data_IF_594253248456
#
_entry.id   IF_594253248456
#
_cell.length_a   1.000
_cell.length_b   1.000
_cell.length_c   1.000
_cell.angle_alpha   90.00
_cell.angle_beta   90.00
_cell.angle_gamma   90.00
#
_symmetry.space_group_name_H-M   'P 1'
#
loop_
_entity.id
_entity.type
_entity.pdbx_description
1 polymer ?
#
# COMPACT_ATOMS: atom_id res chain seq x y z
N UNK A 1 2.84 21.82 25.02
CA UNK A 1 2.06 20.87 24.44
C UNK A 1 2.49 20.09 23.02
N UNK A 2 3.15 19.84 22.49
CA UNK A 2 3.27 18.77 21.41
C UNK A 2 3.96 17.48 21.83
N UNK A 3 4.12 17.28 23.18
CA UNK A 3 4.74 16.16 23.49
C UNK A 3 3.65 15.20 24.64
N UNK A 4 2.51 15.52 24.68
CA UNK A 4 1.25 14.82 25.01
C UNK A 4 0.58 13.88 23.82
N UNK A 5 1.00 13.94 22.80
CA UNK A 5 -0.15 13.22 21.31
C UNK A 5 1.16 12.21 21.13
N UNK A 6 2.26 12.26 21.67
CA UNK A 6 2.98 10.75 20.90
C UNK A 6 3.17 9.79 22.03
N UNK A 7 2.19 9.50 22.67
CA UNK A 7 2.68 8.51 23.46
C UNK A 7 2.72 6.94 23.06
N UNK A 8 3.08 5.81 23.15
CA UNK A 8 3.04 4.60 22.38
C UNK A 8 1.66 3.75 22.64
N UNK A 9 0.66 4.57 24.57
CA UNK A 9 -0.65 3.77 24.75
C UNK A 9 -1.71 3.83 23.63
N UNK A 10 -1.59 5.30 22.46
CA UNK A 10 -2.80 4.98 21.86
C UNK A 10 -2.91 4.28 20.46
N UNK A 11 -2.35 3.31 20.32
CA UNK A 11 -3.30 1.86 19.60
C UNK A 11 -4.72 1.63 20.46
N UNK A 12 -5.52 2.36 20.10
CA UNK A 12 -6.98 1.85 20.75
C UNK A 12 -6.75 0.75 19.62
N UNK A 13 -7.26 -0.03 20.31
CA UNK A 13 -7.80 -1.64 19.87
C UNK A 13 -9.24 -0.85 19.65
N UNK A 14 -9.75 -1.34 19.06
CA UNK A 14 -11.40 -0.83 19.22
C UNK A 14 -11.82 -2.24 19.22
N UNK A 15 -12.32 -2.95 20.44
CA UNK A 15 -12.87 -4.20 20.79
C UNK A 15 -14.08 -4.46 20.29
N UNK A 16 -14.06 -5.28 19.01
CA UNK A 16 -15.06 -5.97 18.54
C UNK A 16 -16.23 -6.24 19.52
N UNK A 17 -17.00 -5.07 19.65
CA UNK A 17 -18.19 -5.21 20.88
C UNK A 17 -19.47 -6.28 20.13
N UNK A 18 -19.28 -6.09 18.91
CA UNK A 18 -20.30 -7.79 18.72
C UNK A 18 -19.95 -7.78 16.67
N UNK A 19 -19.82 -8.89 16.30
CA UNK A 19 -19.78 -9.45 15.44
C UNK A 19 -20.48 -8.46 14.20
N UNK A 20 -19.69 -8.33 12.92
CA UNK A 20 -20.24 -7.38 12.18
C UNK A 20 -20.67 -8.42 11.19
N UNK A 21 -22.02 -7.38 10.43
CA UNK A 21 -23.29 -8.11 10.04
C UNK A 21 -23.28 -7.59 8.41
N UNK A 22 -23.34 -6.29 8.26
CA UNK A 22 -23.74 -5.59 7.25
C UNK A 22 -22.32 -5.54 6.33
N UNK A 23 -22.13 -5.96 5.54
CA UNK A 23 -20.06 -5.67 4.84
C UNK A 23 -20.68 -4.75 3.18
N UNK A 24 -20.27 -4.06 2.89
CA UNK A 24 -19.92 -3.64 1.31
C UNK A 24 -18.98 -4.12 0.56
N UNK A 25 -18.91 -5.10 -0.25
CA UNK A 25 -17.55 -5.47 -0.52
C UNK A 25 -18.01 -4.47 -2.11
N UNK A 26 -17.02 -4.07 -2.64
CA UNK A 26 -16.28 -3.41 -3.74
C UNK A 26 -15.17 -3.95 -4.50
N UNK A 27 -15.96 -4.18 -5.90
CA UNK A 27 -14.67 -5.24 -6.44
C UNK A 27 -14.82 -4.97 -7.85
N UNK A 28 -13.65 -5.23 -8.23
CA UNK A 28 -13.34 -5.66 -10.29
C UNK A 28 -13.97 -6.58 -10.52
N UNK A 29 -14.91 -6.58 -11.51
CA UNK A 29 -15.55 -7.77 -12.34
C UNK A 29 -14.64 -8.23 -13.45
N UNK A 30 -13.36 -7.77 -13.64
CA UNK A 30 -12.94 -8.08 -14.50
C UNK A 30 -11.61 -9.01 -14.50
N UNK A 31 -11.29 -9.27 -13.24
CA UNK A 31 -10.89 -10.05 -12.71
C UNK A 31 -11.06 -11.59 -12.79
N UNK A 32 -9.67 -12.55 -13.14
CA UNK A 32 -9.77 -13.51 -13.59
C UNK A 32 -10.32 -14.76 -13.23
N UNK A 33 -10.75 -15.86 -13.76
CA UNK A 33 -11.59 -16.91 -13.04
C UNK A 33 -10.81 -17.58 -11.84
N UNK A 34 -9.62 -17.40 -11.37
CA UNK A 34 -9.45 -18.38 -9.95
C UNK A 34 -9.65 -16.85 -9.26
N UNK A 35 -9.67 -15.58 -9.66
CA UNK A 35 -9.51 -14.62 -8.52
C UNK A 35 -11.41 -14.72 -8.72
N UNK A 36 -12.12 -15.01 -9.29
CA UNK A 36 -13.74 -14.86 -9.02
C UNK A 36 -14.25 -16.66 -7.92
N UNK A 37 -13.44 -17.37 -8.62
CA UNK A 37 -13.78 -18.52 -7.77
C UNK A 37 -13.62 -18.35 -6.47
N UNK A 38 -12.13 -17.44 -6.02
CA UNK A 38 -11.96 -16.92 -4.88
C UNK A 38 -12.96 -16.10 -4.49
N UNK A 39 -13.15 -15.47 -4.44
CA UNK A 39 -14.48 -14.35 -4.09
C UNK A 39 -15.52 -14.71 -4.06
N UNK A 40 -16.42 -15.26 -4.79
CA UNK A 40 -17.12 -16.94 -5.23
C UNK A 40 -17.69 -17.30 -3.66
N UNK A 41 -16.16 -18.49 -2.87
CA UNK A 41 -16.10 -18.79 -1.81
C UNK A 41 -16.30 -18.41 -0.62
N UNK A 42 -15.58 -16.81 -0.55
CA UNK A 42 -15.36 -15.66 0.39
C UNK A 42 -16.77 -15.52 0.61
N UNK A 43 -17.77 -15.17 -0.45
CA UNK A 43 -18.67 -14.45 0.01
C UNK A 43 -20.04 -15.65 0.52
N UNK A 44 -19.37 -17.21 -0.08
CA UNK A 44 -20.55 -18.21 0.39
C UNK A 44 -20.23 -18.55 1.57
N UNK A 45 -18.63 -18.15 2.06
CA UNK A 45 -18.69 -18.14 3.59
C UNK A 45 -18.98 -17.13 5.03
N UNK A 46 -18.88 -15.92 3.88
CA UNK A 46 -19.50 -14.73 4.62
C UNK A 46 -21.14 -14.56 4.95
N UNK A 47 -21.89 -15.63 3.84
CA UNK A 47 -23.35 -15.86 3.66
C UNK A 47 -23.48 -16.91 4.93
N UNK A 48 -22.96 -18.03 5.02
CA UNK A 48 -22.62 -19.36 6.02
C UNK A 48 -22.57 -18.91 7.58
N UNK A 49 -21.79 -17.21 7.77
CA UNK A 49 -21.89 -16.78 9.15
C UNK A 49 -22.72 -15.66 9.20
N UNK A 50 -23.91 -15.91 8.40
CA UNK A 50 -24.89 -14.68 8.93
C UNK A 50 -24.82 -12.85 8.56
N UNK A 51 -23.62 -13.36 7.71
CA UNK A 51 -23.27 -11.79 7.09
C UNK A 51 -24.24 -11.27 5.97
N UNK A 52 -25.13 -9.91 5.93
CA UNK A 52 -25.65 -9.19 5.09
C UNK A 52 -24.44 -8.52 3.89
N UNK A 53 -24.38 -9.21 2.73
CA UNK A 53 -23.19 -8.46 1.52
C UNK A 53 -23.74 -7.74 0.52
N UNK A 54 -23.62 -6.64 0.22
CA UNK A 54 -23.56 -5.92 -0.55
C UNK A 54 -22.59 -5.85 -1.40
N UNK A 55 -23.30 -6.22 -2.88
CA UNK A 55 -21.79 -6.44 -3.19
C UNK A 55 -21.45 -4.94 -4.77
N UNK A 56 -20.88 -4.34 -5.03
CA UNK A 56 -20.24 -2.88 -5.86
C UNK A 56 -19.05 -3.38 -6.81
N UNK A 57 -19.89 -3.50 -8.04
CA UNK A 57 -18.74 -3.63 -9.16
C UNK A 57 -18.40 -2.30 -9.51
N UNK A 58 -17.24 -2.03 -9.87
CA UNK A 58 -16.23 -1.26 -10.27
C UNK A 58 -15.87 -1.40 -11.61
N UNK A 59 -16.56 0.03 -12.37
CA UNK A 59 -16.44 0.24 -14.00
C UNK A 59 -15.40 0.52 -15.08
N UNK A 60 -14.61 1.19 -14.02
CA UNK A 60 -13.05 1.90 -14.35
C UNK A 60 -12.32 2.51 -13.41
N UNK A 61 -11.17 3.04 -13.26
CA UNK A 61 -10.18 3.58 -12.53
C UNK A 61 -10.47 4.56 -11.86
N UNK A 62 -10.16 4.84 -10.64
CA UNK A 62 -10.77 5.84 -9.47
C UNK A 62 -12.35 5.77 -8.90
N UNK A 63 -13.34 4.29 -9.47
CA UNK A 63 -14.93 3.84 -9.28
C UNK A 63 -14.97 3.39 -7.69
N UNK A 64 -13.80 2.86 -7.19
CA UNK A 64 -13.63 2.37 -6.12
C UNK A 64 -13.75 3.14 -4.71
N UNK A 65 -13.13 4.12 -5.31
CA UNK A 65 -13.18 5.68 -4.33
C UNK A 65 -14.30 5.95 -4.53
N UNK A 66 -15.17 6.26 -5.21
CA UNK A 66 -16.17 7.09 -5.75
C UNK A 66 -17.36 6.37 -4.79
N UNK A 67 -17.57 5.01 -4.94
CA UNK A 67 -18.38 4.04 -4.34
C UNK A 67 -17.99 4.10 -2.57
N UNK A 68 -17.09 3.81 -2.49
CA UNK A 68 -16.42 4.04 -0.88
C UNK A 68 -17.01 5.32 -0.06
N UNK A 69 -16.68 6.56 -1.37
CA UNK A 69 -17.14 7.92 -0.76
C UNK A 69 -18.63 8.08 -0.44
N UNK A 70 -19.62 7.48 -1.42
CA UNK A 70 -20.63 7.55 -1.56
C UNK A 70 -21.54 6.15 -0.56
N UNK A 71 -20.59 5.48 -0.15
CA UNK A 71 -21.13 4.19 1.09
C UNK A 71 -21.14 4.88 2.32
N UNK A 72 -19.84 5.69 2.29
CA UNK A 72 -19.23 5.94 3.42
C UNK A 72 -20.06 7.31 4.67
N UNK A 73 -20.76 8.15 3.11
CA UNK A 73 -21.75 9.15 3.00
C UNK A 73 -23.13 8.88 3.21
N UNK A 74 -23.52 7.84 2.84
CA UNK A 74 -24.63 7.02 3.34
C UNK A 74 -25.81 7.09 4.90
N UNK A 75 -26.83 7.63 4.57
CA UNK A 75 -27.63 7.49 5.80
C UNK A 75 -27.47 6.08 6.82
N UNK A 76 -27.42 5.10 5.86
CA UNK A 76 -27.23 3.36 6.68
C UNK A 76 -25.93 3.03 6.17
N UNK A 77 -25.05 3.26 6.99
CA UNK A 77 -23.98 2.89 6.63
C UNK A 77 -23.51 1.00 7.30
N UNK A 78 -22.96 0.68 6.13
CA UNK A 78 -22.82 -0.95 6.29
C UNK A 78 -21.48 -0.57 7.79
N UNK A 79 -21.19 -2.06 8.25
CA UNK A 79 -20.27 -2.08 9.62
C UNK A 79 -18.90 -2.50 8.73
N UNK A 80 -19.07 -2.67 7.49
CA UNK A 80 -17.22 -2.52 7.18
C UNK A 80 -17.42 -2.30 5.49
N UNK A 81 -16.25 -1.86 4.77
CA UNK A 81 -16.39 -1.52 3.34
C UNK A 81 -15.21 -2.26 3.28
N UNK A 82 -15.42 -3.26 2.73
CA UNK A 82 -14.46 -4.34 1.74
C UNK A 82 -13.71 -4.20 0.50
N UNK A 83 -12.39 -3.85 0.51
CA UNK A 83 -11.64 -4.09 -0.75
C UNK A 83 -11.39 -5.47 -1.41
N UNK A 84 -12.72 -5.98 -2.28
CA UNK A 84 -12.38 -7.49 -3.16
C UNK A 84 -11.79 -6.85 -4.64
N UNK A 85 -9.97 -7.00 -3.86
CA UNK A 85 -9.26 -6.31 -4.80
C UNK A 85 -7.43 -6.67 -5.03
N UNK A 86 -6.80 -5.87 -5.74
CA UNK A 86 -5.45 -6.08 -4.79
C UNK A 86 -5.05 -4.14 -4.37
N UNK A 87 -3.66 -4.02 -4.62
CA UNK A 87 -3.08 -3.03 -3.28
C UNK A 87 -4.09 -1.49 -3.98
N UNK A 88 -4.23 -1.04 -5.35
CA UNK A 88 -4.58 -0.44 -6.19
C UNK A 88 -5.93 -0.07 -5.51
N UNK A 89 -6.99 -1.04 -5.61
CA UNK A 89 -8.39 -1.08 -4.99
C UNK A 89 -8.42 -0.64 -3.80
N UNK A 90 -7.70 -1.26 -2.84
CA UNK A 90 -7.65 -1.29 -1.06
C UNK A 90 -7.01 0.52 -1.17
N UNK A 91 -5.94 1.28 -2.06
CA UNK A 91 -5.86 2.71 -1.79
C UNK A 91 -6.62 3.34 -2.40
N UNK A 92 -7.52 3.18 -3.65
CA UNK A 92 -8.62 3.66 -3.77
C UNK A 92 -9.77 3.50 -2.62
N UNK A 93 -10.84 2.92 -2.02
CA UNK A 93 -11.44 2.76 -1.14
C UNK A 93 -10.53 3.30 -0.18
N UNK A 94 -9.66 3.34 0.41
CA UNK A 94 -9.23 3.78 1.45
C UNK A 94 -9.39 5.64 1.40
N UNK A 95 -8.58 5.72 0.13
CA UNK A 95 -9.25 7.28 -0.07
C UNK A 95 -10.23 7.56 0.26
N UNK A 96 -11.07 7.14 -0.27
CA UNK A 96 -12.73 7.55 -0.51
C UNK A 96 -13.11 7.28 0.68
N UNK A 97 -13.07 6.74 1.71
CA UNK A 97 -13.34 7.00 2.79
C UNK A 97 -12.38 8.17 3.99
N UNK A 98 -11.76 8.21 3.81
CA UNK A 98 -10.92 9.80 4.35
C UNK A 98 -11.44 11.10 3.49
N UNK A 99 -12.02 11.00 2.19
CA UNK A 99 -12.43 12.19 1.33
C UNK A 99 -13.66 12.23 2.23
N UNK A 100 -14.77 11.31 2.52
CA UNK A 100 -15.61 11.38 3.09
C UNK A 100 -15.76 11.75 4.32
N UNK A 101 -14.17 12.05 5.19
CA UNK A 101 -13.79 12.77 6.62
C UNK A 101 -15.07 11.70 7.56
N UNK A 102 -15.02 10.53 7.01
CA UNK A 102 -15.49 9.45 8.30
C UNK A 102 -14.01 8.55 8.66
N UNK A 103 -13.94 8.08 9.99
CA UNK A 103 -12.68 7.94 10.47
C UNK A 103 -13.26 6.44 11.04
N UNK A 104 -14.64 6.26 10.99
CA UNK A 104 -14.93 5.28 12.07
C UNK A 104 -15.37 3.89 11.76
N UNK A 105 -15.95 3.67 9.73
CA UNK A 105 -15.75 2.77 9.17
C UNK A 105 -14.54 1.69 8.69
N UNK A 106 -15.00 0.88 9.59
CA UNK A 106 -13.42 -0.67 9.35
C UNK A 106 -13.27 -0.39 7.73
N UNK A 107 -12.07 -1.01 7.28
CA UNK A 107 -11.80 -0.76 5.70
C UNK A 107 -11.26 -2.53 5.69
N UNK A 108 -11.67 -3.56 5.42
CA UNK A 108 -11.49 -4.97 5.11
C UNK A 108 -11.46 -5.13 3.40
N UNK A 109 -10.26 -6.49 3.62
CA UNK A 109 -9.82 -7.04 2.59
C UNK A 109 -10.23 -8.28 2.11
N UNK A 110 -10.75 -8.47 1.08
CA UNK A 110 -10.17 -9.85 0.02
C UNK A 110 -9.71 -9.80 -0.91
N UNK A 111 -8.04 -10.39 -0.25
CA UNK A 111 -6.91 -10.54 -1.57
C UNK A 111 -7.20 -10.87 -3.06
N UNK A 112 -7.49 -10.36 -3.56
CA UNK A 112 -7.94 -10.81 -5.50
C UNK A 112 -6.43 -10.29 -6.17
N UNK A 113 -5.46 -9.60 -5.71
CA UNK A 113 -4.32 -8.78 -6.62
C UNK A 113 -3.53 -9.86 -6.73
N UNK A 114 -2.50 -9.57 -7.48
CA UNK A 114 -0.90 -9.86 -7.73
C UNK A 114 -0.03 -10.07 -6.84
N UNK A 115 0.27 -8.54 -6.12
CA UNK A 115 1.34 -8.56 -4.89
C UNK A 115 0.51 -8.81 -3.70
N UNK A 116 -0.85 -8.27 -3.35
CA UNK A 116 -1.54 -8.04 -2.11
C UNK A 116 -0.49 -7.64 -0.87
N UNK A 117 0.36 -6.45 -0.76
CA UNK A 117 1.33 -6.29 -0.37
C UNK A 117 0.85 -5.91 1.18
N UNK A 118 -0.56 -5.32 1.45
CA UNK A 118 -0.82 -4.91 2.41
C UNK A 118 -1.37 -6.15 3.37
N UNK A 119 -1.91 -7.14 2.44
CA UNK A 119 -2.68 -8.12 3.03
C UNK A 119 -1.71 -9.21 3.20
N UNK A 120 -0.46 -9.30 2.89
CA UNK A 120 0.30 -9.54 3.73
C UNK A 120 1.56 -9.15 5.21
N UNK A 121 1.45 -8.15 4.67
CA UNK A 121 1.95 -7.28 6.04
C UNK A 121 0.90 -7.51 7.20
N UNK A 122 -0.36 -7.43 7.00
CA UNK A 122 -1.06 -7.39 8.08
C UNK A 122 -1.75 -9.15 8.12
N UNK A 123 -1.21 -10.07 7.95
CA UNK A 123 -0.59 -11.38 8.03
C UNK A 123 -2.20 -11.90 7.85
N UNK A 124 -2.96 -11.27 6.96
CA UNK A 124 -3.85 -11.60 6.33
C UNK A 124 -3.70 -13.24 5.82
N UNK A 125 -5.28 -14.18 6.42
CA UNK A 125 -5.23 -15.45 5.97
C UNK A 125 -5.11 -15.67 4.57
N UNK A 126 -5.22 -17.13 4.09
CA UNK A 126 -5.13 -17.49 2.19
C UNK A 126 -6.17 -18.32 2.21
N UNK A 127 -6.84 -18.66 3.47
CA UNK A 127 -8.19 -19.37 2.97
C UNK A 127 -9.36 -18.53 3.12
N UNK A 128 -10.27 -18.58 1.99
CA UNK A 128 -11.74 -17.58 2.11
C UNK A 128 -12.17 -18.01 3.08
N UNK A 129 -12.29 -19.11 3.63
CA UNK A 129 -13.31 -19.24 5.28
C UNK A 129 -12.75 -18.64 6.20
N UNK A 130 -11.29 -18.76 6.45
CA UNK A 130 -10.62 -17.95 7.73
C UNK A 130 -10.50 -16.17 7.09
N UNK A 131 -10.51 -15.57 5.97
CA UNK A 131 -10.43 -14.51 5.14
C UNK A 131 -12.35 -13.50 5.84
N UNK A 132 -13.36 -14.56 5.46
CA UNK A 132 -14.68 -14.49 5.95
C UNK A 132 -14.75 -14.38 6.73
N UNK A 133 -14.24 -15.17 8.17
CA UNK A 133 -14.66 -15.44 9.88
C UNK A 133 -13.31 -14.01 9.90
N UNK A 134 -12.46 -13.46 9.95
CA UNK A 134 -11.42 -12.45 9.83
C UNK A 134 -12.35 -10.90 9.82
N UNK A 135 -13.04 -10.91 8.84
CA UNK A 135 -14.01 -9.71 8.01
C UNK A 135 -14.95 -9.97 9.35
N UNK A 136 -15.60 -10.50 9.85
CA UNK A 136 -16.69 -10.43 10.57
C UNK A 136 -16.09 -10.45 12.09
N UNK A 137 -15.14 -11.41 12.48
CA UNK A 137 -15.28 -11.01 14.19
C UNK A 137 -13.56 -10.54 14.87
N UNK A 138 -12.34 -10.14 13.68
CA UNK A 138 -11.09 -9.77 14.13
C UNK A 138 -11.36 -8.31 14.59
N UNK A 139 -10.35 -7.43 15.42
CA UNK A 139 -10.35 -6.13 15.47
C UNK A 139 -10.16 -5.37 14.11
N UNK A 140 -10.69 -4.16 14.58
CA UNK A 140 -9.87 -3.14 13.48
C UNK A 140 -9.02 -2.21 14.83
N UNK A 141 -7.93 -1.69 13.73
CA UNK A 141 -7.20 -0.88 14.27
C UNK A 141 -6.51 -0.04 13.25
N UNK A 142 -6.37 1.23 13.95
CA UNK A 142 -5.64 2.40 13.17
C UNK A 142 -4.33 2.21 11.95
N UNK A 143 -3.95 2.44 11.90
CA UNK A 143 -3.47 2.18 10.93
C UNK A 143 -2.48 3.94 10.54
N UNK A 144 -1.18 3.97 10.29
CA UNK A 144 -0.47 5.04 9.54
C UNK A 144 -0.48 5.27 7.93
N UNK A 145 -0.53 6.08 7.31
CA UNK A 145 -0.54 6.68 5.68
C UNK A 145 0.63 7.67 5.43
N UNK A 146 0.91 7.64 4.28
CA UNK A 146 1.85 8.26 4.26
C UNK A 146 0.98 9.32 3.08
N UNK A 147 1.44 10.52 2.67
CA UNK A 147 1.06 11.35 1.51
C UNK A 147 2.25 11.76 0.55
N UNK A 148 2.03 12.02 -0.81
CA UNK A 148 2.74 12.10 -1.77
C UNK A 148 2.31 13.02 -2.70
N UNK A 149 2.89 14.57 -2.23
CA UNK A 149 1.82 15.84 -2.77
C UNK A 149 0.50 15.45 -2.52
N UNK A 150 -0.14 15.64 -1.42
CA UNK A 150 -1.25 15.08 -0.79
C UNK A 150 -2.21 14.27 -1.68
N UNK A 151 -1.48 13.06 -2.43
CA UNK A 151 -1.81 11.90 -2.41
C UNK A 151 -1.41 10.50 -1.34
N UNK A 152 -2.13 10.62 -1.02
CA UNK A 152 -2.43 9.15 0.10
C UNK A 152 -1.87 8.04 -0.21
N UNK A 153 -1.32 7.42 0.23
CA UNK A 153 -0.34 6.02 0.09
C UNK A 153 -0.29 5.07 1.52
N UNK A 154 -0.79 3.86 1.41
CA UNK A 154 -0.75 2.61 2.53
C UNK A 154 0.70 1.91 2.70
N UNK A 155 1.14 1.50 1.84
CA UNK A 155 2.61 0.71 1.66
C UNK A 155 3.85 1.62 1.78
N UNK A 156 3.86 2.22 0.70
CA UNK A 156 5.62 2.84 -0.09
C UNK A 156 4.89 3.79 -0.96
N UNK A 157 5.77 4.94 -1.30
CA UNK A 157 5.88 5.36 -2.02
C UNK A 157 7.32 6.02 -2.03
N UNK A 158 7.86 5.74 -3.81
CA UNK A 158 9.69 6.01 -4.00
C UNK A 158 9.51 6.90 -5.60
N UNK A 159 11.01 7.20 -5.54
CA UNK A 159 11.12 7.92 -6.72
C UNK A 159 12.90 7.48 -6.83
N UNK A 160 12.93 7.37 -8.25
CA UNK A 160 14.54 6.36 -8.63
C UNK A 160 13.87 5.23 -9.84
N UNK A 161 14.64 4.28 -9.37
CA UNK A 161 14.54 3.02 -10.79
C UNK A 161 13.06 2.83 -10.66
N UNK A 162 12.52 2.41 -9.49
CA UNK A 162 11.05 1.71 -9.11
C UNK A 162 10.22 2.11 -9.83
N UNK A 163 10.19 3.68 -9.82
CA UNK A 163 8.95 4.37 -9.96
C UNK A 163 8.79 4.72 -11.40
N UNK A 164 10.36 4.75 -12.70
CA UNK A 164 10.41 4.43 -13.95
C UNK A 164 9.97 3.44 -14.62
N UNK A 165 10.54 2.16 -13.86
CA UNK A 165 9.82 0.90 -13.81
C UNK A 165 7.94 0.75 -13.72
N UNK A 166 7.34 1.69 -12.64
CA UNK A 166 6.02 1.45 -12.47
C UNK A 166 5.37 2.05 -14.09
N UNK A 167 6.18 3.11 -14.15
CA UNK A 167 5.50 4.07 -14.90
C UNK A 167 5.70 3.31 -16.72
N UNK A 168 6.50 2.49 -17.00
CA UNK A 168 6.74 1.93 -18.19
C UNK A 168 6.28 0.36 -18.19
N UNK A 169 6.07 -0.09 -17.36
CA UNK A 169 5.57 -1.13 -17.36
C UNK A 169 4.18 -1.53 -18.28
N UNK A 170 4.53 -2.47 -19.65
CA UNK A 170 3.13 -2.89 -19.78
C UNK A 170 1.68 -3.54 -19.26
N UNK A 171 0.86 -2.49 -19.17
CA UNK A 171 -0.07 -2.89 -18.46
C UNK A 171 -1.12 -4.47 -19.21
N UNK A 172 -0.41 -4.56 -20.33
CA UNK A 172 -0.89 -5.79 -21.06
C UNK A 172 -0.17 -7.21 -20.54
N UNK A 173 1.11 -6.88 -20.38
CA UNK A 173 2.17 -8.03 -20.21
C UNK A 173 1.99 -7.93 -18.73
N UNK A 174 1.69 -7.54 -17.98
CA UNK A 174 1.44 -7.26 -16.60
C UNK A 174 -0.14 -8.01 -16.25
N UNK A 175 -1.46 -7.98 -16.96
CA UNK A 175 -2.01 -9.02 -16.77
C UNK A 175 -2.00 -10.45 -16.96
N UNK A 176 -1.22 -10.44 -18.39
CA UNK A 176 -0.57 -12.15 -18.62
C UNK A 176 0.27 -12.62 -18.09
N UNK A 177 1.41 -12.16 -17.37
CA UNK A 177 2.48 -12.72 -16.64
C UNK A 177 2.69 -12.02 -15.26
N UNK A 178 1.82 -11.60 -14.90
CA UNK A 178 1.87 -10.72 -13.15
C UNK A 178 2.81 -9.98 -12.42
N UNK A 179 3.80 -10.56 -11.79
CA UNK A 179 4.91 -9.87 -11.47
C UNK A 179 6.26 -9.66 -12.52
N UNK A 180 6.48 -10.71 -13.38
CA UNK A 180 7.43 -10.77 -13.91
C UNK A 180 7.46 -9.98 -15.08
N UNK A 181 6.62 -8.96 -15.44
CA UNK A 181 6.72 -7.72 -16.26
C UNK A 181 7.38 -6.99 -15.50
N UNK A 182 7.30 -6.65 -14.17
CA UNK A 182 7.87 -5.38 -13.54
C UNK A 182 9.44 -5.90 -13.38
N UNK A 183 9.82 -7.28 -13.07
CA UNK A 183 10.99 -7.47 -13.41
C UNK A 183 11.76 -7.93 -14.71
N UNK A 184 11.06 -8.14 -15.97
CA UNK A 184 11.44 -7.84 -17.26
C UNK A 184 11.64 -6.13 -17.39
N UNK A 185 10.79 -5.03 -17.08
CA UNK A 185 10.79 -3.82 -17.49
C UNK A 185 12.44 -3.01 -16.15
N UNK A 186 12.12 -4.04 -15.14
CA UNK A 186 13.64 -3.38 -14.01
C UNK A 186 14.76 -3.95 -14.75
N UNK A 187 15.00 -4.87 -15.59
CA UNK A 187 16.33 -5.34 -16.67
C UNK A 187 16.31 -4.74 -17.52
N UNK A 188 15.17 -4.53 -18.01
CA UNK A 188 14.84 -3.10 -19.29
C UNK A 188 15.78 -1.96 -18.62
N UNK A 189 14.82 -1.57 -17.92
CA UNK A 189 16.10 0.03 -17.34
C UNK A 189 17.24 0.06 -17.25
N UNK A 190 17.61 -1.23 -16.09
CA UNK A 190 18.89 -1.11 -15.93
C UNK A 190 19.92 -1.39 -17.74
N UNK A 191 19.52 -1.66 -17.98
CA UNK A 191 20.05 -2.11 -19.47
C UNK A 191 20.08 -1.04 -19.99
N UNK A 192 19.12 0.16 -20.00
CA UNK A 192 19.25 1.16 -20.40
C UNK A 192 20.36 2.22 -19.85
N UNK A 193 20.48 1.87 -18.19
CA UNK A 193 21.59 3.00 -18.02
C UNK A 193 21.58 3.92 -17.20
N UNK A 194 20.42 3.50 -16.25
CA UNK A 194 19.83 4.22 -15.18
C UNK A 194 20.81 4.96 -14.52
N UNK A 195 20.98 6.30 -13.84
CA UNK A 195 21.75 6.43 -13.73
C UNK A 195 21.92 8.21 -12.85
N UNK A 196 20.24 8.68 -12.72
CA UNK A 196 19.79 9.58 -12.12
C UNK A 196 20.47 9.93 -10.55
N UNK A 197 20.52 11.45 -9.83
CA UNK A 197 20.68 11.13 -8.62
C UNK A 197 19.95 12.68 -7.94
N UNK A 198 19.47 11.70 -6.87
CA UNK A 198 18.09 12.50 -6.35
C UNK A 198 18.80 13.54 -5.16
N UNK A 199 18.58 14.74 -4.49
CA UNK A 199 18.55 15.18 -3.66
C UNK A 199 16.95 14.87 -2.38
N UNK A 200 17.54 14.24 -1.44
CA UNK A 200 16.75 13.63 -0.54
C UNK A 200 16.82 14.02 0.68
N UNK A 201 16.06 15.10 1.05
CA UNK A 201 16.14 16.14 2.28
C UNK A 201 14.88 15.41 3.23
N UNK A 202 15.76 14.85 4.57
CA UNK A 202 14.46 14.17 5.64
C UNK A 202 15.21 14.93 6.86
N UNK A 203 13.88 15.40 7.24
CA UNK A 203 14.28 16.10 8.59
C UNK A 203 15.12 17.80 8.92
N UNK A 204 15.10 18.28 7.41
CA UNK A 204 16.24 19.01 7.17
C UNK A 204 17.71 18.91 7.16
N UNK A 205 17.91 17.91 6.67
CA UNK A 205 19.64 17.41 6.01
C UNK A 205 18.97 16.65 5.14
N UNK A 206 20.03 17.14 4.40
CA UNK A 206 20.15 16.32 2.19
C UNK A 206 21.16 14.76 2.51
N UNK A 207 20.51 14.32 1.74
CA UNK A 207 21.31 13.15 1.22
C UNK A 207 21.27 12.87 -0.48
N UNK A 208 22.31 12.47 -0.87
CA UNK A 208 22.48 12.60 -2.43
C UNK A 208 21.90 10.62 -2.44
N UNK A 209 21.25 10.26 -3.37
CA UNK A 209 20.84 9.08 -3.69
C UNK A 209 20.25 8.73 -5.09
N UNK A 210 20.82 7.40 -5.61
CA UNK A 210 20.25 7.29 -6.80
C UNK A 210 19.07 6.72 -6.81
N UNK A 211 18.14 6.73 -5.58
CA UNK A 211 16.75 6.32 -5.61
C UNK A 211 16.66 6.22 -4.03
N UNK A 212 15.35 6.96 -3.77
CA UNK A 212 14.28 6.66 -2.14
C UNK A 212 13.27 5.69 -2.07
N UNK A 213 13.17 5.08 -1.73
CA UNK A 213 11.96 3.90 -1.38
C UNK A 213 11.23 4.87 0.23
N UNK A 214 10.05 5.15 0.41
CA UNK A 214 9.66 5.96 1.75
C UNK A 214 8.39 4.44 2.10
N UNK A 215 9.21 3.88 2.82
CA UNK A 215 7.98 2.63 3.54
C UNK A 215 7.39 3.09 4.67
N UNK A 216 5.80 2.84 4.72
CA UNK A 216 5.36 2.24 5.96
C UNK A 216 5.24 1.23 6.33
N UNK A 217 5.73 0.48 5.70
CA UNK A 217 5.23 -1.40 6.06
C UNK A 217 6.65 -1.62 5.85
N UNK A 218 7.06 -2.76 5.84
CA UNK A 218 8.28 -3.81 5.59
C UNK A 218 8.28 -4.64 4.05
N UNK A 219 7.03 -4.48 3.60
CA UNK A 219 7.49 -5.23 2.56
C UNK A 219 7.40 -4.56 1.66
N UNK A 220 8.09 -4.74 0.12
CA UNK A 220 8.25 -4.35 -0.95
C UNK A 220 7.87 -5.36 -2.45
N UNK A 221 6.85 -4.98 -3.19
CA UNK A 221 6.25 -5.52 -4.27
C UNK A 221 6.29 -7.04 -4.06
N UNK A 222 5.70 -7.42 -2.97
CA UNK A 222 5.09 -8.53 -3.08
C UNK A 222 5.95 -8.79 -1.20
N UNK A 223 6.80 -9.91 -0.99
CA UNK A 223 7.27 -10.39 0.52
C UNK A 223 8.89 -10.59 0.51
N UNK A 224 9.30 -8.81 -0.47
CA UNK A 224 10.72 -8.86 -0.30
C UNK A 224 10.63 -7.84 1.03
N UNK A 225 11.96 -7.82 1.42
CA UNK A 225 11.76 -6.98 2.74
C UNK A 225 12.91 -5.61 2.46
N UNK A 226 11.94 -4.41 2.30
CA UNK A 226 12.92 -3.34 2.17
C UNK A 226 13.20 -2.74 2.89
N UNK A 227 12.28 -2.26 4.27
CA UNK A 227 12.44 -1.08 5.41
C UNK A 227 11.92 -2.72 6.66
N UNK A 228 12.78 -3.71 7.22
CA UNK A 228 12.63 -4.39 7.95
C UNK A 228 12.07 -3.77 9.91
N UNK A 229 12.54 -2.66 9.71
CA UNK A 229 11.57 -2.29 11.29
C UNK A 229 10.45 -1.34 10.97
N UNK A 230 10.12 -0.84 9.72
CA UNK A 230 8.81 0.01 9.47
C UNK A 230 7.25 -0.90 9.97
N UNK A 231 7.00 -0.05 10.86
CA UNK A 231 5.50 -0.82 11.45
C UNK A 231 4.54 0.38 10.51
N UNK A 232 3.42 -0.24 9.96
CA UNK A 232 2.42 0.04 9.31
C UNK A 232 1.34 1.00 10.52
N UNK A 233 1.83 0.70 11.73
CA UNK A 233 0.79 1.78 13.31
C UNK A 233 1.92 2.94 13.30
N UNK A 234 2.88 3.17 13.30
CA UNK A 234 4.52 3.89 13.47
C UNK A 234 4.29 5.10 12.62
N UNK A 235 3.83 6.12 14.14
CA UNK A 235 3.94 7.88 13.34
C UNK A 235 4.77 8.32 13.03
N UNK A 236 5.60 7.40 11.55
CA UNK A 236 6.60 7.69 10.90
C UNK A 236 7.00 6.67 9.62
N UNK A 237 7.46 7.22 8.64
CA UNK A 237 8.25 6.13 7.68
C UNK A 237 9.28 6.29 7.49
N UNK A 238 9.76 5.20 7.27
CA UNK A 238 10.93 4.69 6.97
C UNK A 238 11.61 4.47 5.61
N UNK A 239 12.56 5.77 5.27
CA UNK A 239 13.08 6.42 4.39
C UNK A 239 14.25 5.47 4.01
N UNK A 240 13.95 4.37 2.88
CA UNK A 240 15.29 3.74 2.27
C UNK A 240 15.68 4.51 1.16
N UNK A 241 17.33 4.79 1.48
CA UNK A 241 18.09 5.62 0.76
C UNK A 241 19.21 4.55 -0.36
N UNK A 242 18.97 4.51 -1.54
CA UNK A 242 20.06 3.73 -2.15
C UNK A 242 20.94 4.55 -2.83
N UNK A 243 22.23 4.91 -1.97
CA UNK A 243 23.13 6.12 -2.30
C UNK A 243 24.53 5.67 -3.46
N UNK A 244 23.98 4.44 -4.06
CA UNK A 244 24.83 4.44 -5.64
C UNK A 244 23.71 4.44 -6.83
N UNK A 245 24.17 5.14 -8.10
CA UNK A 245 23.83 4.79 -9.03
C UNK A 245 24.29 4.05 -10.29
N UNK A 246 23.82 3.42 -11.28
CA UNK A 246 23.97 2.65 -12.47
C UNK A 246 23.92 1.65 -12.18
N UNK A 247 24.28 0.31 -13.38
CA UNK A 247 23.97 -0.62 -13.20
C UNK A 247 24.18 -1.97 -12.59
N UNK A 248 25.46 -1.71 -12.14
CA UNK A 248 25.99 -2.27 -10.90
C UNK A 248 25.34 -2.35 -9.84
N UNK A 249 25.44 -1.14 -9.63
CA UNK A 249 24.67 -0.75 -8.29
C UNK A 249 22.80 -1.26 -8.42
N UNK A 250 22.41 -1.03 -9.25
CA UNK A 250 20.80 -1.31 -9.59
C UNK A 250 20.46 -3.11 -9.40
N UNK A 251 21.99 -3.65 -9.85
CA UNK A 251 22.25 -5.30 -9.71
C UNK A 251 22.25 -5.74 -8.57
N UNK A 252 23.13 -4.75 -7.67
CA UNK A 252 23.79 -5.17 -6.07
C UNK A 252 22.32 -4.75 -4.94
N UNK A 253 21.65 -3.75 -5.65
CA UNK A 253 19.89 -3.67 -4.83
C UNK A 253 19.25 -4.68 -4.90
N UNK A 254 18.90 -4.94 -6.09
CA UNK A 254 18.20 -6.09 -6.87
C UNK A 254 18.85 -7.38 -5.92
N UNK A 255 19.61 -7.76 -6.14
CA UNK A 255 19.92 -9.36 -5.77
C UNK A 255 19.91 -9.05 -4.26
N UNK A 256 20.35 -7.87 -3.55
CA UNK A 256 20.41 -7.59 -1.97
C UNK A 256 18.75 -7.80 -1.56
N UNK A 257 18.04 -7.20 -2.28
CA UNK A 257 16.51 -7.14 -1.75
C UNK A 257 16.29 -8.74 -2.27
N UNK A 258 16.02 -9.59 -2.83
CA UNK A 258 15.72 -10.47 -3.25
C UNK A 258 15.96 -11.84 -2.12
N UNK A 259 17.50 -11.75 -2.28
CA UNK A 259 18.20 -12.46 -1.35
C UNK A 259 18.21 -11.97 0.15
N UNK A 260 17.73 -11.15 0.50
CA UNK A 260 17.44 -10.85 2.16
C UNK A 260 18.75 -9.88 2.75
N UNK A 261 20.06 -9.52 1.95
CA UNK A 261 20.94 -9.10 2.77
C UNK A 261 21.30 -7.05 2.20
N UNK A 262 20.01 -6.86 1.46
CA UNK A 262 20.08 -5.69 1.12
C UNK A 262 20.66 -4.60 2.57
N UNK A 263 20.27 -4.56 3.80
CA UNK A 263 20.80 -3.75 4.84
C UNK A 263 22.45 -4.13 4.95
N UNK A 264 23.00 -5.10 4.84
CA UNK A 264 24.52 -5.45 4.40
C UNK A 264 25.15 -4.55 3.57
N UNK A 265 24.45 -3.74 2.54
CA UNK A 265 25.27 -3.46 1.52
C UNK A 265 25.30 -1.66 1.94
N UNK A 266 26.55 -1.28 2.57
CA UNK A 266 27.27 -0.23 2.86
C UNK A 266 26.39 1.05 2.28
N UNK A 267 26.55 1.24 1.26
CA UNK A 267 25.42 2.38 0.23
C UNK A 267 24.19 2.19 0.15
N UNK A 268 23.56 1.08 1.05
CA UNK A 268 21.54 1.07 1.77
C UNK A 268 21.82 1.81 3.14
N UNK A 269 20.93 2.67 3.18
CA UNK A 269 20.86 3.29 4.58
C UNK A 269 19.15 3.58 4.89
N UNK A 270 18.69 3.22 6.25
CA UNK A 270 17.15 3.38 6.21
C UNK A 270 17.28 4.48 7.39
N UNK A 271 16.13 5.73 7.50
CA UNK A 271 16.19 6.59 8.43
C UNK A 271 15.03 6.46 8.22
N UNK A 272 14.11 7.17 9.67
CA UNK A 272 13.51 7.16 9.98
C UNK A 272 12.86 9.17 10.07
N UNK A 273 11.91 9.12 9.17
CA UNK A 273 11.69 10.69 9.12
C UNK A 273 9.63 10.55 9.21
N UNK A 274 9.38 11.96 9.51
CA UNK A 274 7.89 12.25 9.15
C UNK A 274 7.45 13.10 8.32
N UNK A 275 8.96 14.06 7.66
CA UNK A 275 8.47 14.68 6.54
C UNK A 275 9.80 14.60 5.65
N UNK A 276 9.42 14.33 4.36
CA UNK A 276 10.89 14.14 3.18
C UNK A 276 10.61 14.86 2.27
N UNK A 277 11.40 15.75 1.44
CA UNK A 277 11.97 16.25 0.26
C UNK A 277 12.64 15.33 -0.77
N UNK A 278 12.36 15.19 -2.18
CA UNK A 278 12.57 14.69 -3.04
C UNK A 278 12.80 15.30 -4.20
N UNK A 279 14.17 16.16 -4.36
CA UNK A 279 14.45 16.52 -5.42
C UNK A 279 14.84 16.41 -6.66
N UNK A 280 15.21 16.35 -8.07
CA UNK A 280 15.78 15.83 -8.90
C UNK A 280 15.94 16.00 -10.22
N UNK A 281 15.81 15.51 -11.48
CA UNK A 281 14.93 16.01 -12.81
C UNK A 281 14.06 16.37 -12.38
N UNK A 282 13.56 17.83 -12.61
CA UNK A 282 11.87 18.12 -12.78
C UNK A 282 11.32 17.50 -13.93
N UNK A 283 9.78 16.51 -13.32
CA UNK A 283 9.00 15.62 -13.79
C UNK A 283 9.65 14.12 -14.11
N UNK A 284 10.53 13.77 -13.36
CA UNK A 284 10.70 12.27 -13.11
C UNK A 284 9.56 11.76 -12.19
N UNK A 285 9.35 10.63 -12.35
CA UNK A 285 7.69 10.36 -12.05
C UNK A 285 8.10 9.66 -10.39
N UNK A 286 7.27 9.64 -9.16
CA UNK A 286 6.70 9.63 -8.07
C UNK A 286 5.67 8.61 -8.49
N UNK A 287 6.08 7.30 -7.58
CA UNK A 287 5.20 6.22 -7.42
C UNK A 287 4.36 5.91 -6.09
N UNK A 288 3.83 5.41 -5.84
CA UNK A 288 3.18 5.74 -4.69
C UNK A 288 1.96 4.38 -4.66
N UNK A 289 2.01 2.69 -3.90
CA UNK A 289 1.28 1.84 -3.87
C UNK A 289 1.11 1.01 -5.26
N UNK A 290 2.45 1.55 -5.90
CA UNK A 290 2.67 1.05 -8.00
C UNK A 290 1.80 1.43 -8.52
N UNK A 291 1.32 3.30 -8.53
CA UNK A 291 0.90 3.86 -9.03
C UNK A 291 1.55 4.97 -8.94
N UNK A 292 1.62 5.48 -10.80
CA UNK A 292 2.30 7.62 -10.40
C UNK A 292 1.01 8.33 -10.06
N UNK A 293 1.86 8.73 -9.10
CA UNK A 293 0.93 9.77 -8.61
C UNK A 293 1.67 10.97 -8.30
N UNK A 294 3.02 11.33 -8.47
CA UNK A 294 3.02 12.72 -8.64
C UNK A 294 4.79 12.71 -9.47
N UNK A 295 4.94 13.38 -10.01
CA UNK A 295 6.57 14.32 -10.17
C UNK A 295 7.13 14.80 -9.30
N UNK A 296 8.20 14.63 -9.55
CA UNK A 296 9.75 15.61 -8.84
C UNK A 296 9.06 17.34 -9.09
N UNK A 297 9.34 17.64 -8.42
CA UNK A 297 10.09 17.88 -6.65
C UNK A 297 8.77 17.39 -6.09
N UNK A 298 8.53 16.82 -5.03
CA UNK A 298 7.75 15.75 -4.31
C UNK A 298 7.85 16.09 -2.75
N UNK A 299 6.83 16.53 -2.31
CA UNK A 299 7.36 16.25 -0.69
C UNK A 299 6.34 15.41 0.25
N UNK A 300 6.72 13.97 1.04
CA UNK A 300 6.22 12.57 1.41
C UNK A 300 6.18 13.23 3.15
N UNK A 301 4.73 13.00 3.67
CA UNK A 301 4.69 13.37 5.24
C UNK A 301 4.04 11.95 5.48
N UNK A 302 4.01 11.93 6.75
CA UNK A 302 3.48 11.14 7.13
C UNK A 302 1.76 11.25 7.14
N UNK A 303 0.84 10.53 6.97
CA UNK A 303 -0.21 10.87 7.34
C UNK A 303 -0.95 10.18 8.70
N UNK A 304 -1.57 11.00 9.42
CA UNK A 304 -2.35 11.08 11.13
C UNK A 304 -3.58 10.26 10.65
N UNK A 305 -4.08 9.91 9.59
CA UNK A 305 -5.99 9.81 9.66
C UNK A 305 -5.90 8.40 8.55
N UNK A 306 -6.58 7.56 9.02
CA UNK A 306 -6.94 6.28 7.87
C UNK A 306 -8.22 5.86 8.30
N UNK A 307 -9.02 5.01 7.70
CA UNK A 307 -10.00 3.92 8.32
C UNK A 307 -9.44 3.41 9.15
N UNK A 308 -10.10 2.25 10.01
CA UNK A 308 -9.43 1.38 11.01
C UNK A 308 -9.17 0.26 9.89
N UNK A 309 -8.03 -0.53 9.57
CA UNK A 309 -8.25 -1.86 9.14
C UNK A 309 -8.68 -2.93 9.82
N UNK A 310 -8.96 -3.86 9.43
CA UNK A 310 -9.47 -5.08 9.91
C UNK A 310 -8.26 -5.90 9.87
N UNK A 311 -7.68 -6.37 10.87
CA UNK A 311 -6.57 -7.43 11.07
C UNK A 311 -6.67 -8.49 11.76
N UNK A 312 -6.30 -9.91 11.34
CA UNK A 312 -6.67 -11.07 12.17
C UNK A 312 -5.46 -10.70 13.41
N UNK A 313 -6.01 -11.12 14.21
CA UNK A 313 -4.77 -11.61 15.93
C UNK A 313 -3.74 -12.77 15.49
#
# INVERSE_FOLDING_TARGET
>A
MLEAVLSPENVRETPVSSPRKSLAIIYNPTAGQRRRARLKRTLEALESLGADVALHATTHQGHAREIATSLATSDVQPDAIVAAGGDGTINEILNGIVDAQIDDIPLGIIPLGTANVLAIEIGLPTSPEKVARALIEAPAQNISTGTANGRRFVMMAGAGLDAHVVEKVDLRLKKRVGPLAYVYETLRQIARGYGERYDVTIDGKTYQAGGAVIANGHYYGGRYVCAPDARIHAPSLDVCLFGQTGRSAALKYGAGLVLGFLRKLPSFQVIRADTIHINGRPGDPVQADGEIVARLPVEIRVGLKSPPLIMPA
#
